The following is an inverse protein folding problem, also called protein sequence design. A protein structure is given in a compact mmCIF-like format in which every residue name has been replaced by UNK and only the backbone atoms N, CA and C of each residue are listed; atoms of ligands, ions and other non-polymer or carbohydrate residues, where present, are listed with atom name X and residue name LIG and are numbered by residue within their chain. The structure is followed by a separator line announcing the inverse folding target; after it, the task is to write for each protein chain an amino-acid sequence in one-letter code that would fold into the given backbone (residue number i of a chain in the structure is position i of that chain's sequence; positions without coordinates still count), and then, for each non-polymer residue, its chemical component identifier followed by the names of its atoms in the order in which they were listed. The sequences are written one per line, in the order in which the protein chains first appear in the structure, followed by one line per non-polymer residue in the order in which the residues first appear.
data_IF_072947770626
#
_entry.id   IF_072947770626
#
_cell.length_a   1.000
_cell.length_b   1.000
_cell.length_c   1.000
_cell.angle_alpha   90.00
_cell.angle_beta   90.00
_cell.angle_gamma   90.00
#
_symmetry.space_group_name_H-M   'P 1'
#
loop_
_entity.id
_entity.type
_entity.pdbx_description
1 polymer ?
#
# COMPACT_ATOMS: atom_id res chain seq x y z
N UNK A 1 -54.55 -28.48 12.83
CA UNK A 1 -53.55 -27.79 13.61
C UNK A 1 -52.32 -27.31 12.72
N UNK A 2 -52.40 -26.00 12.82
CA UNK A 2 -51.63 -25.63 11.75
C UNK A 2 -49.95 -25.03 12.79
N UNK A 3 -49.26 -26.00 12.17
CA UNK A 3 -48.11 -26.08 12.91
C UNK A 3 -47.39 -24.69 12.42
N UNK A 4 -46.76 -23.94 13.11
CA UNK A 4 -46.21 -21.94 12.94
C UNK A 4 -44.80 -22.34 11.97
N UNK A 5 -45.30 -21.87 10.95
CA UNK A 5 -44.40 -21.75 9.41
C UNK A 5 -43.20 -20.43 9.75
N UNK A 6 -43.38 -19.77 11.03
CA UNK A 6 -42.77 -19.16 11.30
C UNK A 6 -41.38 -19.16 12.08
N UNK A 7 -41.45 -20.71 12.70
CA UNK A 7 -40.26 -21.11 13.16
C UNK A 7 -39.13 -21.24 12.48
N UNK A 8 -39.06 -22.46 11.46
CA UNK A 8 -38.09 -22.67 10.64
C UNK A 8 -37.56 -21.84 9.63
N UNK A 9 -38.31 -20.86 8.93
CA UNK A 9 -37.79 -19.66 8.20
C UNK A 9 -36.93 -19.03 9.40
N UNK A 10 -36.88 -18.12 10.45
CA UNK A 10 -36.20 -18.06 11.56
C UNK A 10 -35.07 -18.50 11.74
N UNK A 11 -35.30 -19.76 11.80
CA UNK A 11 -34.04 -20.69 12.06
C UNK A 11 -32.73 -21.10 10.94
N UNK A 12 -33.29 -21.30 9.62
CA UNK A 12 -32.98 -20.29 8.50
C UNK A 12 -31.74 -19.50 8.16
N UNK A 13 -32.60 -18.61 8.12
CA UNK A 13 -32.00 -16.76 8.14
C UNK A 13 -30.74 -16.61 9.02
N UNK A 14 -30.96 -17.33 10.29
CA UNK A 14 -30.24 -16.97 11.71
C UNK A 14 -28.86 -18.17 11.21
N UNK A 15 -29.29 -19.37 10.65
CA UNK A 15 -27.97 -19.98 10.42
C UNK A 15 -27.46 -19.41 9.41
N UNK A 16 -27.90 -19.25 7.97
CA UNK A 16 -27.68 -18.35 6.93
C UNK A 16 -26.70 -17.09 7.28
N UNK A 17 -27.17 -16.38 8.58
CA UNK A 17 -26.42 -15.28 8.70
C UNK A 17 -24.81 -15.66 9.55
N UNK A 18 -25.14 -16.72 10.71
CA UNK A 18 -24.03 -17.02 11.10
C UNK A 18 -22.66 -17.74 10.14
N UNK A 19 -23.99 -18.31 9.02
CA UNK A 19 -21.98 -18.68 7.84
C UNK A 19 -22.14 -17.38 6.94
N UNK A 20 -22.64 -16.55 6.66
CA UNK A 20 -22.14 -14.89 6.17
C UNK A 20 -20.89 -14.63 7.18
N UNK A 21 -21.23 -14.75 8.40
CA UNK A 21 -19.99 -13.74 9.37
C UNK A 21 -18.77 -14.62 9.49
N UNK A 22 -18.91 -16.08 9.35
CA UNK A 22 -17.86 -17.09 9.39
C UNK A 22 -16.94 -16.55 7.88
N UNK A 23 -17.92 -16.72 6.78
CA UNK A 23 -17.24 -16.73 5.54
C UNK A 23 -16.73 -14.60 5.83
N UNK A 24 -17.08 -13.99 5.90
CA UNK A 24 -16.44 -12.62 6.38
C UNK A 24 -15.54 -12.47 7.05
N UNK A 25 -15.14 -13.25 8.59
CA UNK A 25 -13.94 -13.68 9.29
C UNK A 25 -13.07 -14.25 8.66
N UNK A 26 -13.17 -15.10 7.91
CA UNK A 26 -12.22 -15.87 7.15
C UNK A 26 -11.50 -15.73 6.16
N UNK A 27 -12.63 -14.70 5.45
CA UNK A 27 -11.64 -14.01 4.24
C UNK A 27 -11.40 -12.64 4.68
N UNK A 28 -11.99 -12.02 5.73
CA UNK A 28 -10.89 -10.14 6.08
C UNK A 28 -9.70 -11.20 6.40
N UNK A 29 -9.41 -11.72 7.09
CA UNK A 29 -7.47 -11.87 7.36
C UNK A 29 -6.77 -12.32 6.12
N UNK A 30 -7.49 -13.13 5.35
CA UNK A 30 -7.08 -13.49 4.19
C UNK A 30 -6.94 -12.18 3.12
N UNK A 31 -7.92 -11.29 3.38
CA UNK A 31 -7.92 -10.14 2.38
C UNK A 31 -7.06 -8.86 3.31
N UNK A 32 -6.72 -8.60 4.20
CA UNK A 32 -5.82 -7.77 4.77
C UNK A 32 -4.39 -7.73 4.25
N UNK A 33 -3.89 -9.08 4.14
CA UNK A 33 -2.79 -9.55 3.38
C UNK A 33 -2.32 -9.01 1.94
N UNK A 34 -3.50 -8.68 1.91
CA UNK A 34 -3.22 -8.27 -0.22
C UNK A 34 -3.50 -6.81 -0.12
N UNK A 35 -4.04 -6.24 0.91
CA UNK A 35 -4.22 -4.62 0.81
C UNK A 35 -2.99 -3.67 1.57
N UNK A 36 -2.30 -4.37 1.72
CA UNK A 36 -0.56 -3.89 1.89
C UNK A 36 -0.37 -3.31 0.18
N UNK A 37 -0.54 -2.19 0.07
CA UNK A 37 -0.49 -1.31 -0.81
C UNK A 37 0.90 -1.69 -1.69
N UNK A 38 0.70 -2.52 -2.55
CA UNK A 38 1.77 -2.85 -3.48
C UNK A 38 2.43 -1.81 -3.71
N UNK A 39 3.87 -1.84 -3.52
CA UNK A 39 4.79 -0.54 -3.99
C UNK A 39 5.22 -0.44 -5.18
N UNK A 40 4.05 -0.03 -6.10
CA UNK A 40 3.83 -0.05 -7.09
C UNK A 40 4.45 1.14 -7.70
N UNK A 41 5.69 1.41 -7.77
CA UNK A 41 6.76 2.49 -8.00
C UNK A 41 6.10 3.73 -7.95
N UNK A 42 5.63 4.17 -7.45
CA UNK A 42 4.90 5.90 -6.84
C UNK A 42 6.31 6.27 -6.27
N UNK A 43 6.38 7.41 -7.33
CA UNK A 43 7.23 8.34 -7.12
C UNK A 43 7.44 9.27 -5.68
N UNK A 44 8.43 9.23 -5.02
CA UNK A 44 8.76 9.55 -3.89
C UNK A 44 8.17 11.17 -3.26
N UNK A 45 7.35 11.62 -2.26
CA UNK A 45 6.56 12.30 -1.77
C UNK A 45 7.56 13.35 -1.41
N UNK A 46 8.48 14.34 -2.32
CA UNK A 46 9.56 15.22 -2.10
C UNK A 46 8.75 16.06 -0.16
N UNK A 47 7.44 16.49 -0.30
CA UNK A 47 6.31 17.24 0.85
C UNK A 47 7.30 16.11 1.97
N UNK A 48 7.67 15.35 2.31
CA UNK A 48 8.01 14.78 3.50
C UNK A 48 9.14 15.10 4.04
N UNK A 49 9.95 15.13 3.26
CA UNK A 49 11.53 15.66 3.72
C UNK A 49 11.55 16.98 3.87
N UNK A 50 11.15 17.14 4.90
CA UNK A 50 11.72 18.74 5.63
C UNK A 50 12.81 18.75 6.49
N UNK A 51 13.59 17.67 6.91
CA UNK A 51 14.81 17.85 7.96
C UNK A 51 15.88 17.29 7.46
N UNK A 52 16.98 17.22 8.05
CA UNK A 52 18.18 16.44 7.89
C UNK A 52 17.93 14.86 7.15
N UNK A 53 18.74 14.42 6.02
CA UNK A 53 18.11 12.98 5.81
C UNK A 53 18.91 11.76 6.48
N UNK A 54 18.25 10.93 7.04
CA UNK A 54 19.10 9.28 7.66
C UNK A 54 20.26 8.58 6.33
N UNK A 55 20.94 7.89 7.04
CA UNK A 55 21.71 7.24 6.18
C UNK A 55 21.12 6.18 5.83
N UNK A 56 19.91 5.64 5.54
CA UNK A 56 19.48 4.26 5.25
C UNK A 56 19.75 4.86 3.62
N UNK A 57 20.55 3.15 2.99
CA UNK A 57 20.64 2.87 2.21
C UNK A 57 19.58 2.15 1.15
N UNK A 58 18.59 3.13 0.74
CA UNK A 58 17.13 2.48 -0.32
C UNK A 58 17.40 3.07 -1.63
N UNK A 59 17.96 2.85 -2.57
CA UNK A 59 18.94 3.46 -3.56
C UNK A 59 17.56 3.86 -4.55
N UNK A 60 17.27 5.04 -5.33
CA UNK A 60 16.99 5.61 -6.67
C UNK A 60 17.37 6.06 -7.48
N UNK A 61 17.26 5.66 -8.74
CA UNK A 61 17.11 6.16 -10.02
C UNK A 61 16.82 7.07 -10.50
N UNK A 62 17.12 8.15 -10.70
CA UNK A 62 16.55 9.00 -11.14
C UNK A 62 16.75 9.86 -13.08
N UNK A 63 15.85 10.48 -13.56
CA UNK A 63 16.20 10.54 -14.94
C UNK A 63 17.40 11.50 -15.09
N UNK A 64 18.40 12.22 -14.25
CA UNK A 64 19.89 12.12 -14.97
C UNK A 64 20.27 11.09 -14.77
N UNK A 65 19.92 10.25 -15.01
CA UNK A 65 21.11 8.43 -14.51
C UNK A 65 21.88 8.78 -13.54
N UNK A 66 21.27 9.16 -12.51
CA UNK A 66 22.37 9.93 -11.31
C UNK A 66 21.33 8.25 -10.09
N UNK A 67 22.24 7.63 -9.18
CA UNK A 67 21.36 7.21 -7.98
C UNK A 67 21.86 8.09 -6.88
N UNK A 68 20.65 8.44 -6.27
CA UNK A 68 20.42 8.48 -5.11
C UNK A 68 20.43 7.86 -3.80
N UNK A 69 21.04 7.57 -2.96
CA UNK A 69 21.55 6.81 -1.84
C UNK A 69 20.07 6.36 -1.10
N UNK A 70 18.98 7.55 -0.87
CA UNK A 70 17.67 7.66 -0.42
C UNK A 70 16.80 8.28 -0.94
N UNK A 71 15.39 8.22 -0.78
CA UNK A 71 14.39 9.20 -1.09
C UNK A 71 14.98 10.73 -0.49
N UNK A 72 15.43 10.77 0.27
CA UNK A 72 14.92 12.62 1.19
C UNK A 72 16.42 12.69 0.33
N UNK A 73 17.77 12.14 -0.11
CA UNK A 73 19.04 12.65 -0.83
C UNK A 73 17.96 12.69 -2.19
N UNK A 74 17.43 12.15 -2.66
CA UNK A 74 16.59 12.84 -3.98
C UNK A 74 15.74 13.83 -4.26
N UNK A 75 15.16 13.94 -3.16
CA UNK A 75 14.05 15.38 -2.82
C UNK A 75 14.80 16.62 -2.49
N UNK A 76 15.67 16.49 -1.86
CA UNK A 76 16.78 17.53 -1.59
C UNK A 76 17.54 17.93 -2.38
N UNK A 77 18.44 17.02 -3.58
CA UNK A 77 18.32 17.89 -4.76
C UNK A 77 17.48 18.18 -5.92
N UNK A 78 16.15 17.54 -5.80
CA UNK A 78 15.26 18.08 -6.72
C UNK A 78 14.91 18.97 -6.56
N UNK A 79 14.72 19.72 -5.18
CA UNK A 79 14.11 21.21 -4.23
C UNK A 79 15.04 21.98 -4.63
N UNK A 80 16.35 21.63 -4.35
CA UNK A 80 17.57 22.67 -4.31
C UNK A 80 17.88 22.91 -5.94
N UNK A 81 17.78 22.34 -6.73
CA UNK A 81 18.55 22.53 -8.38
C UNK A 81 17.28 22.80 -8.98
N UNK A 82 16.10 23.03 -9.00
CA UNK A 82 15.13 23.22 -9.71
C UNK A 82 15.40 22.57 -11.14
N UNK A 83 16.27 21.66 -11.34
CA UNK A 83 16.62 20.84 -12.25
C UNK A 83 15.52 20.31 -13.46
N UNK A 84 14.56 19.97 -12.70
CA UNK A 84 13.76 18.90 -13.50
C UNK A 84 14.18 17.50 -13.53
N UNK A 85 14.71 16.79 -12.44
CA UNK A 85 14.82 15.89 -12.00
C UNK A 85 14.06 15.07 -11.33
N UNK A 86 13.21 13.91 -12.55
CA UNK A 86 12.20 12.82 -12.30
C UNK A 86 12.89 11.69 -11.89
N UNK A 87 11.94 11.49 -10.93
CA UNK A 87 12.28 9.61 -10.55
C UNK A 87 11.81 8.68 -11.74
N UNK A 88 12.56 7.41 -11.64
CA UNK A 88 12.51 6.69 -13.06
C UNK A 88 12.33 5.21 -12.37
N UNK A 89 13.05 4.84 -11.55
CA UNK A 89 12.62 3.63 -10.70
C UNK A 89 12.94 3.70 -9.28
N UNK A 90 12.83 2.55 -8.12
CA UNK A 90 13.74 1.85 -7.12
C UNK A 90 14.67 1.42 -7.67
N UNK A 91 16.06 1.12 -6.86
CA UNK A 91 16.90 0.82 -7.45
C UNK A 91 18.11 1.92 -7.77
N UNK A 92 19.37 1.24 -8.22
CA UNK A 92 20.36 1.73 -8.57
C UNK A 92 20.30 1.80 -10.21
N UNK A 93 20.51 3.26 -10.83
CA UNK A 93 20.44 3.36 -12.53
C UNK A 93 21.57 1.70 -13.04
N UNK A 94 20.66 1.30 -13.51
CA UNK A 94 21.83 0.34 -14.70
C UNK A 94 21.88 1.25 -15.66
N UNK A 95 23.38 1.74 -16.02
CA UNK A 95 23.81 2.62 -17.23
C UNK A 95 23.43 2.21 -18.61
#
# INVERSE_FOLDING_TARGET
MSVSFHRLDKMSLFLSWIKAIFIIALVFPLYSEIYFEPDFGFPPDCKVYTEACTREYNPICASDAKTYSNECTFCNEKMNNDAGIHFQHFGECEY
#
